data_IF_120866580337
#
_entry.id   IF_120866580337
#
_cell.length_a   1.000
_cell.length_b   1.000
_cell.length_c   1.000
_cell.angle_alpha   90.00
_cell.angle_beta   90.00
_cell.angle_gamma   90.00
#
_symmetry.space_group_name_H-M   'P 1'
#
loop_
_entity.id
_entity.type
_entity.pdbx_description
1 polymer ?
#
# COMPACT_ATOMS: atom_id res chain seq x y z
N UNK A 1 3.42 0.90 23.08
CA UNK A 1 4.05 1.04 21.93
C UNK A 1 2.57 1.06 20.93
N UNK A 2 2.87 1.59 19.85
CA UNK A 2 1.76 1.67 18.58
C UNK A 2 2.05 0.28 18.10
N UNK A 3 0.36 0.17 17.37
CA UNK A 3 0.12 -1.09 17.11
C UNK A 3 -0.52 -0.85 15.32
N UNK A 4 0.17 -1.09 14.53
CA UNK A 4 -0.34 -1.41 13.03
C UNK A 4 -0.74 -2.79 12.66
N UNK A 5 -2.11 -2.86 12.08
CA UNK A 5 -2.62 -4.18 11.16
C UNK A 5 -2.47 -4.19 10.18
N UNK A 6 -1.43 -5.02 9.09
CA UNK A 6 -1.11 -5.30 7.43
C UNK A 6 -2.56 -6.81 7.14
N UNK A 7 -3.19 -5.87 6.44
CA UNK A 7 -4.38 -6.81 5.53
C UNK A 7 -3.61 -7.04 4.09
N UNK A 8 -2.90 -8.25 4.00
CA UNK A 8 -2.36 -8.17 2.57
C UNK A 8 -1.93 -9.55 2.00
N UNK A 9 -1.77 -9.99 0.81
CA UNK A 9 -0.85 -11.49 0.68
C UNK A 9 0.45 -11.60 0.95
N UNK A 10 1.03 -12.86 1.18
CA UNK A 10 2.46 -13.12 1.62
C UNK A 10 2.88 -13.27 0.72
N UNK A 11 4.33 -12.89 0.75
CA UNK A 11 5.28 -12.99 -0.43
C UNK A 11 6.28 -13.86 0.44
N UNK A 12 6.36 -15.44 -0.31
CA UNK A 12 7.39 -16.23 -0.03
C UNK A 12 8.73 -15.66 -0.06
N UNK A 13 9.27 -15.09 -1.01
CA UNK A 13 10.32 -14.59 -1.43
C UNK A 13 10.80 -13.38 -0.11
N UNK A 14 9.69 -13.34 0.71
CA UNK A 14 9.90 -11.98 1.71
C UNK A 14 10.31 -10.21 1.39
N UNK A 15 10.05 -9.69 -0.09
CA UNK A 15 10.23 -8.27 -0.51
C UNK A 15 9.78 -7.80 -0.92
N UNK A 16 7.64 -8.37 -0.48
CA UNK A 16 6.49 -7.55 -0.71
C UNK A 16 5.56 -8.07 0.03
N UNK A 17 4.82 -7.74 -0.11
CA UNK A 17 2.74 -8.43 1.13
C UNK A 17 3.57 -7.83 2.49
N UNK A 18 3.15 -9.20 3.35
CA UNK A 18 2.97 -8.71 4.54
C UNK A 18 4.62 -8.90 5.23
N UNK A 19 5.18 -9.60 4.36
CA UNK A 19 6.80 -9.59 4.73
C UNK A 19 7.43 -8.26 5.05
N UNK A 20 7.22 -7.54 3.84
CA UNK A 20 7.68 -5.99 3.40
C UNK A 20 6.96 -5.16 4.47
N UNK A 21 5.75 -5.47 5.04
CA UNK A 21 4.92 -4.36 5.43
C UNK A 21 5.80 -4.75 7.58
N UNK A 22 5.71 -6.16 7.94
CA UNK A 22 6.45 -6.71 9.06
C UNK A 22 7.60 -5.79 9.18
N UNK A 23 8.26 -5.84 8.34
CA UNK A 23 10.06 -5.39 8.38
C UNK A 23 9.70 -3.55 8.26
N UNK A 24 8.77 -3.25 7.59
CA UNK A 24 8.52 -1.77 7.82
C UNK A 24 8.32 -1.45 8.78
N UNK A 25 7.25 -2.19 9.70
CA UNK A 25 6.52 -1.57 10.66
C UNK A 25 7.89 -1.92 11.91
N UNK A 26 8.54 -3.17 12.01
CA UNK A 26 9.53 -3.30 12.86
C UNK A 26 11.07 -2.08 12.57
N UNK A 27 11.38 -1.75 11.62
CA UNK A 27 12.03 -0.16 11.23
C UNK A 27 11.56 0.68 12.07
N UNK A 28 10.17 1.20 11.73
CA UNK A 28 9.65 2.21 12.31
C UNK A 28 9.29 2.14 13.74
N UNK A 29 9.65 1.05 14.67
CA UNK A 29 9.35 0.89 15.99
C UNK A 29 7.86 0.59 16.62
N UNK A 30 7.17 0.16 15.25
CA UNK A 30 5.79 -0.02 15.75
C UNK A 30 5.43 -1.41 15.74
N UNK A 31 4.17 -2.27 16.97
CA UNK A 31 4.32 -3.37 16.50
C UNK A 31 3.35 -3.59 15.50
N UNK A 32 3.48 -4.81 14.57
CA UNK A 32 2.81 -5.07 13.36
C UNK A 32 2.06 -6.38 13.47
N UNK A 33 0.66 -6.21 13.46
CA UNK A 33 -0.16 -7.97 13.68
C UNK A 33 -0.11 -7.68 11.78
N UNK A 34 -0.96 -8.86 11.21
CA UNK A 34 -1.09 -9.47 10.02
C UNK A 34 -2.53 -10.38 9.58
N UNK A 35 -3.16 -9.67 8.76
CA UNK A 35 -4.11 -10.94 8.46
C UNK A 35 -3.92 -11.25 6.70
N UNK A 36 -4.19 -12.51 6.58
CA UNK A 36 -3.25 -13.05 5.42
C UNK A 36 -4.31 -13.26 4.40
N UNK A 37 -4.33 -12.22 3.20
CA UNK A 37 -5.49 -12.42 2.32
C UNK A 37 -5.22 -13.66 0.95
N UNK A 38 -3.83 -13.77 0.77
CA UNK A 38 -2.96 -15.00 -0.32
C UNK A 38 -1.80 -15.51 0.07
N UNK A 39 -2.01 -16.42 -0.09
CA UNK A 39 -0.13 -17.16 0.09
C UNK A 39 0.28 -16.84 -1.49
N UNK A 40 1.67 -16.69 -1.48
CA UNK A 40 2.18 -16.40 -3.34
C UNK A 40 3.08 -17.75 -2.82
N UNK A 41 2.85 -18.37 -4.15
CA UNK A 41 4.57 -18.72 -4.57
C UNK A 41 5.57 -17.93 -5.27
N UNK A 42 6.00 -17.12 -4.90
CA UNK A 42 6.32 -15.96 -5.36
C UNK A 42 8.04 -15.80 -4.90
N UNK A 43 9.01 -15.26 -6.08
CA UNK A 43 10.27 -14.55 -6.10
C UNK A 43 10.59 -13.39 -6.75
N UNK A 44 11.94 -13.06 -6.94
CA UNK A 44 11.89 -11.58 -7.32
C UNK A 44 11.99 -11.98 -9.05
N UNK A 45 11.77 -12.81 -9.83
CA UNK A 45 11.42 -13.56 -10.69
C UNK A 45 9.66 -13.22 -11.45
N UNK A 46 8.73 -13.29 -10.29
CA UNK A 46 7.00 -13.73 -10.71
C UNK A 46 6.95 -14.47 -9.23
N UNK A 47 5.32 -14.68 -9.48
CA UNK A 47 4.00 -15.70 -9.01
C UNK A 47 4.01 -16.43 -10.29
N UNK A 48 4.15 -17.87 -9.22
CA UNK A 48 3.95 -18.77 -10.25
C UNK A 48 2.96 -20.09 -9.49
N UNK A 49 2.50 -18.73 -8.16
CA UNK A 49 1.05 -19.96 -7.84
C UNK A 49 0.30 -18.67 -6.39
N UNK A 50 -0.98 -19.24 -6.30
CA UNK A 50 -1.49 -17.85 -5.37
C UNK A 50 -2.45 -19.28 -4.73
N UNK A 51 -2.58 -19.15 -3.76
CA UNK A 51 -3.68 -19.70 -2.41
C UNK A 51 -4.52 -18.76 -1.80
N UNK A 52 -5.74 -18.43 -2.11
CA UNK A 52 -6.41 -17.56 -1.76
C UNK A 52 -6.94 -17.66 -0.33
N UNK A 53 -6.70 -17.27 0.73
CA UNK A 53 -7.68 -17.27 1.99
C UNK A 53 -9.47 -16.83 1.67
N UNK A 54 -10.26 -17.77 1.97
CA UNK A 54 -11.56 -18.05 2.30
C UNK A 54 -12.01 -16.40 3.00
N UNK A 55 -13.06 -15.63 2.02
CA UNK A 55 -13.26 -14.26 3.04
C UNK A 55 -13.54 -14.83 4.34
N UNK A 56 -14.34 -15.58 5.02
CA UNK A 56 -14.57 -16.25 6.21
C UNK A 56 -13.32 -16.05 6.80
N UNK A 57 -12.19 -16.78 6.64
CA UNK A 57 -10.80 -16.84 7.48
C UNK A 57 -10.31 -15.79 7.09
N UNK A 58 -10.51 -15.13 6.06
CA UNK A 58 -9.86 -13.43 6.60
C UNK A 58 -10.35 -12.83 7.86
N UNK A 59 -11.60 -12.75 7.42
CA UNK A 59 -12.76 -11.94 8.51
C UNK A 59 -12.45 -12.84 10.22
N UNK A 60 -12.03 -13.59 9.99
CA UNK A 60 -12.03 -14.54 11.38
C UNK A 60 -10.27 -14.11 11.97
N UNK A 61 -9.25 -13.92 11.03
CA UNK A 61 -7.94 -13.59 11.40
C UNK A 61 -7.86 -11.72 11.84
N UNK A 62 -8.61 -10.78 11.24
CA UNK A 62 -8.91 -9.52 11.75
C UNK A 62 -9.56 -9.29 13.32
N UNK A 63 -10.69 -10.47 12.96
CA UNK A 63 -11.49 -10.47 14.28
C UNK A 63 -10.76 -10.87 15.45
N UNK A 64 -9.63 -11.61 15.14
CA UNK A 64 -8.77 -12.43 16.32
C UNK A 64 -7.95 -11.66 17.00
N UNK A 65 -7.18 -11.02 15.82
CA UNK A 65 -6.73 -9.82 15.97
C UNK A 65 -7.32 -8.55 16.90
N UNK A 66 -7.93 -7.60 16.52
CA UNK A 66 -8.57 -6.65 16.76
C UNK A 66 -9.85 -6.61 17.98
N UNK A 67 -10.32 -8.09 18.49
CA UNK A 67 -10.76 -8.00 19.87
C UNK A 67 -10.33 -8.50 20.97
N UNK A 68 -8.30 -8.41 20.47
CA UNK A 68 -7.77 -8.84 21.86
C UNK A 68 -6.72 -7.03 21.48
N UNK A 69 -6.36 -6.76 20.40
CA UNK A 69 -5.20 -5.91 20.18
C UNK A 69 -5.54 -5.05 19.50
N UNK A 70 -6.27 -3.79 20.25
CA UNK A 70 -6.76 -2.44 19.37
C UNK A 70 -5.53 -1.62 18.38
N UNK A 71 -5.79 -1.13 17.08
CA UNK A 71 -4.37 -0.83 16.04
C UNK A 71 -4.70 0.38 16.27
N UNK A 72 -3.83 1.46 15.91
CA UNK A 72 -3.81 2.79 16.05
C UNK A 72 -3.67 3.14 14.29
N UNK A 73 -3.15 1.89 13.34
CA UNK A 73 -3.61 2.37 12.18
C UNK A 73 -3.84 0.86 11.78
N UNK A 74 -4.41 0.73 10.06
CA UNK A 74 -4.03 -0.77 9.35
C UNK A 74 -3.61 -0.36 7.80
N UNK A 75 -3.28 -0.75 7.23
CA UNK A 75 -2.63 -0.85 5.53
C UNK A 75 -3.72 -2.22 5.17
N UNK A 76 -4.35 -1.87 4.15
CA UNK A 76 -4.69 -2.82 2.93
C UNK A 76 -3.56 -2.65 1.86
N UNK A 77 -2.80 -3.86 1.29
CA UNK A 77 -2.56 -4.33 -0.05
C UNK A 77 -3.32 -5.21 -1.02
N UNK A 78 -2.91 -6.43 -1.26
CA UNK A 78 -3.49 -6.94 -2.01
C UNK A 78 -4.65 -7.62 -1.71
N UNK A 79 -5.88 -6.76 -2.01
CA UNK A 79 -7.10 -8.31 -2.24
C UNK A 79 -7.33 -8.79 -3.24
N UNK A 80 -7.33 -10.09 -3.51
CA UNK A 80 -7.40 -10.75 -4.63
C UNK A 80 -9.45 -10.43 -4.90
N UNK A 81 -10.22 -10.76 -4.33
CA UNK A 81 -11.81 -10.53 -4.69
C UNK A 81 -12.48 -9.58 -3.67
N UNK A 82 -13.90 -9.17 -4.09
CA UNK A 82 -14.48 -8.28 -4.04
C UNK A 82 -15.19 -8.83 -2.81
N UNK A 83 -15.45 -10.14 -2.55
CA UNK A 83 -15.98 -10.80 -1.32
C UNK A 83 -14.87 -10.29 0.13
N UNK A 84 -13.64 -10.68 -0.36
CA UNK A 84 -12.65 -10.51 0.87
C UNK A 84 -13.07 -8.99 0.88
N UNK A 85 -13.16 -7.87 0.40
CA UNK A 85 -12.89 -6.39 0.29
C UNK A 85 -14.38 -6.09 1.49
N UNK A 86 -15.42 -6.72 1.00
CA UNK A 86 -16.62 -6.36 1.93
C UNK A 86 -16.28 -7.05 3.06
N UNK A 87 -15.94 -8.38 3.57
CA UNK A 87 -15.64 -9.00 4.96
C UNK A 87 -14.39 -7.99 5.37
N UNK A 88 -14.02 -7.31 4.79
CA UNK A 88 -12.30 -5.98 5.14
C UNK A 88 -13.19 -5.07 5.85
N UNK A 89 -14.23 -4.40 5.00
CA UNK A 89 -14.87 -2.84 4.92
C UNK A 89 -16.09 -3.44 6.38
N UNK A 90 -17.01 -4.34 6.84
CA UNK A 90 -17.13 -4.94 7.44
C UNK A 90 -16.49 -4.71 8.55
N UNK A 91 -15.44 -5.32 8.93
CA UNK A 91 -14.36 -5.76 10.38
C UNK A 91 -13.84 -4.14 10.64
N UNK A 92 -13.09 -3.54 10.10
CA UNK A 92 -12.78 -2.42 9.97
C UNK A 92 -13.60 -1.34 10.38
N UNK A 93 -14.97 -1.26 9.63
CA UNK A 93 -16.04 -0.36 10.35
C UNK A 93 -16.17 -1.31 12.01
N UNK A 94 -16.82 -1.83 12.14
CA UNK A 94 -16.92 -2.91 13.37
C UNK A 94 -15.89 -2.15 14.80
N UNK A 95 -15.19 -2.54 14.12
CA UNK A 95 -13.40 -1.84 15.35
C UNK A 95 -13.58 -0.22 15.06
N UNK A 96 -14.28 0.47 13.96
CA UNK A 96 -13.98 1.81 14.32
C UNK A 96 -12.49 2.07 13.88
N UNK A 97 -11.55 1.13 12.97
CA UNK A 97 -10.71 1.21 12.47
C UNK A 97 -10.06 2.98 12.25
N UNK A 98 -9.25 3.86 12.87
CA UNK A 98 -8.62 4.62 12.26
C UNK A 98 -7.44 4.61 11.49
N UNK A 99 -7.13 5.64 10.78
CA UNK A 99 -5.67 5.85 9.91
C UNK A 99 -5.58 4.85 8.86
N UNK A 100 -6.90 4.60 8.30
CA UNK A 100 -6.75 3.48 7.41
C UNK A 100 -6.15 3.75 6.18
N UNK A 101 -4.47 3.45 5.73
CA UNK A 101 -3.82 3.13 4.14
C UNK A 101 -4.25 2.48 3.58
N UNK A 102 -4.73 2.58 2.55
CA UNK A 102 -5.27 1.38 1.23
C UNK A 102 -4.66 1.71 -0.09
N UNK A 103 -2.85 0.56 -0.30
CA UNK A 103 -2.64 0.71 -1.66
C UNK A 103 -3.61 -0.10 -2.44
N UNK A 104 -3.76 0.16 -3.62
CA UNK A 104 -4.58 -0.68 -4.60
C UNK A 104 -4.04 -1.30 -5.28
N UNK A 105 -3.46 -2.07 -5.22
CA UNK A 105 -2.81 -3.28 -5.56
C UNK A 105 -3.59 -3.87 -6.62
N UNK A 106 -3.40 -3.60 -8.10
CA UNK A 106 -4.03 -4.47 -9.07
C UNK A 106 -3.17 -5.42 -9.82
N UNK A 107 -1.63 -5.42 -10.13
CA UNK A 107 -1.02 -6.01 -10.74
C UNK A 107 0.06 -6.05 -9.68
N UNK A 108 1.09 -7.24 -9.67
CA UNK A 108 2.19 -7.61 -9.39
C UNK A 108 3.41 -6.99 -10.15
N UNK A 109 4.08 -6.58 -8.82
CA UNK A 109 5.71 -5.85 -9.84
C UNK A 109 6.24 -6.79 -11.03
N UNK A 110 6.14 -7.99 -11.28
CA UNK A 110 6.38 -8.96 -12.07
C UNK A 110 5.28 -8.74 -13.48
N UNK A 111 3.81 -8.50 -13.24
CA UNK A 111 3.16 -7.72 -14.37
C UNK A 111 1.98 -9.18 -14.11
N UNK A 112 2.06 -9.92 -13.35
CA UNK A 112 0.92 -10.60 -12.57
C UNK A 112 -0.24 -10.31 -12.43
N UNK A 113 -1.86 -10.22 -12.72
CA UNK A 113 -2.52 -9.73 -12.27
C UNK A 113 -2.78 -10.14 -11.38
N UNK A 114 -3.03 -9.37 -9.65
CA UNK A 114 -3.71 -9.40 -8.51
C UNK A 114 -4.61 -9.68 -7.75
N UNK A 115 -5.75 -9.15 -8.87
CA UNK A 115 -7.09 -8.56 -8.36
C UNK A 115 -8.00 -9.27 -9.27
N UNK A 116 -9.36 -10.23 -9.32
CA UNK A 116 -10.67 -9.82 -10.02
C UNK A 116 -10.79 -9.19 -10.53
N UNK A 117 -11.69 -9.35 -11.55
CA UNK A 117 -12.40 -8.15 -12.40
C UNK A 117 -13.64 -7.35 -10.99
N UNK A 118 -13.87 -5.97 -11.44
CA UNK A 118 -15.31 -5.83 -10.27
C UNK A 118 -13.94 -5.94 -8.71
N UNK A 119 -13.06 -6.19 -8.49
CA UNK A 119 -12.87 -6.13 -6.93
C UNK A 119 -12.32 -4.55 -6.95
N UNK A 120 -11.79 -3.49 -7.54
CA UNK A 120 -11.46 -2.49 -7.66
C UNK A 120 -12.47 -1.70 -7.68
N UNK A 121 -13.58 -1.72 -8.35
CA UNK A 121 -15.05 -1.29 -7.73
C UNK A 121 -15.56 -1.32 -6.78
N UNK A 122 -15.82 -2.95 -6.01
CA UNK A 122 -16.31 -2.78 -4.80
C UNK A 122 -14.89 -2.38 -3.90
N UNK A 123 -13.67 -2.01 -4.20
CA UNK A 123 -12.75 -1.76 -3.37
C UNK A 123 -13.08 0.17 -3.04
N UNK A 124 -12.83 0.78 -4.15
CA UNK A 124 -13.00 2.17 -4.32
C UNK A 124 -14.88 2.43 -3.81
N UNK A 125 -15.72 1.70 -4.03
CA UNK A 125 -16.90 1.99 -3.41
C UNK A 125 -16.86 1.62 -1.31
N UNK A 126 -16.52 1.07 -1.00
CA UNK A 126 -16.29 0.01 0.15
C UNK A 126 -15.09 0.85 0.90
N UNK A 127 -13.97 0.73 0.40
CA UNK A 127 -12.64 0.98 1.45
C UNK A 127 -12.34 2.63 1.34
N UNK A 128 -12.85 2.96 0.27
CA UNK A 128 -11.55 4.42 -0.22
C UNK A 128 -12.55 5.29 0.77
N UNK A 129 -13.94 5.41 0.95
CA UNK A 129 -14.83 6.66 2.03
C UNK A 129 -14.57 6.64 3.38
N UNK A 130 -14.01 5.34 4.03
CA UNK A 130 -13.40 5.37 5.44
C UNK A 130 -11.48 5.28 5.42
N UNK A 131 -11.02 5.28 4.44
CA UNK A 131 -9.49 5.50 4.18
C UNK A 131 -9.27 6.89 4.63
N UNK A 132 -8.49 6.82 5.64
CA UNK A 132 -7.45 8.44 5.96
C UNK A 132 -6.61 8.80 4.09
N UNK A 133 -5.74 8.01 3.75
CA UNK A 133 -5.16 7.90 1.74
C UNK A 133 -5.41 6.60 1.38
N UNK A 134 -5.51 6.75 0.25
CA UNK A 134 -5.08 5.92 -0.76
C UNK A 134 -4.12 6.28 -1.48
N UNK A 135 -2.86 5.37 -2.32
CA UNK A 135 -1.69 5.34 -2.81
C UNK A 135 -1.83 4.82 -4.25
N UNK A 136 -2.83 4.90 -4.93
CA UNK A 136 -2.32 4.37 -6.36
C UNK A 136 -0.87 5.13 -6.93
N UNK A 137 -0.46 3.95 -7.91
CA UNK A 137 0.42 4.67 -8.97
C UNK A 137 -0.77 5.20 -10.10
N UNK A 138 0.39 5.61 -11.16
CA UNK A 138 -0.33 6.38 -12.06
C UNK A 138 -1.03 4.84 -12.83
N UNK A 139 -1.02 3.63 -13.36
CA UNK A 139 -1.90 2.87 -14.11
C UNK A 139 -2.61 2.62 -13.00
N UNK A 140 -2.69 2.28 -12.15
CA UNK A 140 -3.84 1.78 -10.96
C UNK A 140 -5.00 3.38 -11.18
N UNK A 141 -4.04 4.68 -10.96
CA UNK A 141 -5.45 5.98 -11.15
C UNK A 141 -5.83 5.81 -12.53
N UNK A 142 -5.08 5.69 -13.45
CA UNK A 142 -5.85 5.61 -14.85
C UNK A 142 -6.67 4.59 -14.65
N UNK A 143 -6.55 3.49 -14.28
CA UNK A 143 -7.78 2.06 -14.30
C UNK A 143 -8.87 2.75 -13.63
N UNK A 144 -8.51 3.33 -12.50
CA UNK A 144 -10.00 4.04 -11.46
C UNK A 144 -10.46 5.09 -12.07
N UNK A 145 -9.79 6.33 -12.84
CA UNK A 145 -10.18 7.05 -13.42
C UNK A 145 -11.19 6.90 -14.68
N UNK A 146 -10.24 5.88 -15.21
CA UNK A 146 -10.37 6.30 -17.21
C UNK A 146 -9.41 7.76 -17.82
N UNK A 147 -9.30 8.25 -17.28
CA UNK A 147 -8.08 9.37 -17.67
C UNK A 147 -6.92 8.62 -17.97
N UNK A 148 -6.35 9.21 -18.87
CA UNK A 148 -4.85 9.54 -19.30
C UNK A 148 -4.41 10.35 -18.63
N UNK A 149 -2.91 9.95 -17.84
CA UNK A 149 -1.78 10.53 -16.83
C UNK A 149 -0.61 10.66 -17.89
N UNK A 150 -0.32 12.07 -18.38
CA UNK A 150 1.06 12.37 -19.18
C UNK A 150 1.69 13.25 -18.40
N UNK A 151 1.62 14.07 -17.70
CA UNK A 151 1.75 14.85 -16.99
C UNK A 151 1.49 15.35 -15.30
N UNK A 152 2.34 16.14 -14.89
CA UNK A 152 2.08 16.57 -13.19
C UNK A 152 0.84 16.81 -13.52
N UNK A 153 0.08 17.66 -14.10
CA UNK A 153 -1.33 18.18 -14.35
C UNK A 153 -2.06 17.02 -14.20
N UNK A 154 -1.98 16.24 -15.21
CA UNK A 154 -3.01 15.03 -15.25
C UNK A 154 -2.67 14.41 -14.03
N UNK A 155 -1.83 13.63 -13.19
CA UNK A 155 -2.02 13.64 -11.76
C UNK A 155 -2.37 14.12 -10.93
N UNK A 156 -2.16 15.75 -11.04
CA UNK A 156 -3.41 16.54 -10.04
C UNK A 156 -4.70 16.32 -10.09
N UNK A 157 -5.49 16.22 -11.52
CA UNK A 157 -6.93 15.97 -11.93
C UNK A 157 -6.59 14.89 -11.92
N UNK A 158 -6.15 13.73 -11.68
CA UNK A 158 -6.92 12.56 -11.39
C UNK A 158 -6.76 12.25 -9.64
N UNK A 159 -5.93 12.87 -8.93
CA UNK A 159 -5.95 13.00 -7.67
C UNK A 159 -6.82 13.45 -6.95
N UNK A 160 -6.96 14.85 -7.73
CA UNK A 160 -8.50 15.87 -7.45
C UNK A 160 -10.21 14.55 -7.58
N UNK A 161 -9.89 14.04 -9.01
CA UNK A 161 -11.11 13.08 -8.73
C UNK A 161 -11.34 12.21 -8.42
N UNK A 162 -10.44 11.26 -7.95
CA UNK A 162 -10.55 10.18 -6.89
C UNK A 162 -10.63 10.59 -5.44
N UNK A 163 -10.20 11.54 -4.86
CA UNK A 163 -10.41 12.40 -3.84
C UNK A 163 -11.53 12.56 -3.34
N UNK A 164 -12.27 13.35 -4.34
CA UNK A 164 -13.39 14.30 -4.60
C UNK A 164 -14.64 13.12 -4.36
N UNK A 165 -14.33 12.09 -5.38
CA UNK A 165 -15.34 10.90 -5.13
C UNK A 165 -15.46 10.02 -4.19
N UNK A 166 -14.08 9.95 -3.12
CA UNK A 166 -13.70 8.87 -2.38
C UNK A 166 -14.17 9.69 -1.26
N UNK A 167 -14.05 10.78 -1.06
CA UNK A 167 -13.61 11.67 0.37
C UNK A 167 -12.70 11.55 1.05
N UNK A 168 -12.44 10.66 0.72
CA UNK A 168 -10.42 10.44 1.65
C UNK A 168 -9.00 11.27 0.71
N UNK A 169 -7.77 11.50 1.28
CA UNK A 169 -6.90 12.13 0.67
C UNK A 169 -6.39 10.77 -0.52
N UNK A 170 -5.75 11.39 -1.44
CA UNK A 170 -5.17 10.71 -2.52
C UNK A 170 -3.65 10.77 -2.35
N UNK A 171 -2.76 9.91 -2.44
CA UNK A 171 -1.46 9.99 -2.33
C UNK A 171 -0.94 9.44 -4.00
N UNK A 172 -1.12 9.95 -5.46
CA UNK A 172 -1.04 9.27 -6.61
C UNK A 172 0.58 9.66 -6.48
N UNK A 173 1.09 8.04 -6.59
CA UNK A 173 2.85 7.73 -6.91
C UNK A 173 3.17 7.91 -8.64
N UNK A 174 4.03 9.43 -8.75
CA UNK A 174 4.98 9.53 -9.86
C UNK A 174 6.05 8.54 -10.08
N UNK A 175 6.27 7.35 -9.64
CA UNK A 175 7.74 6.24 -10.30
C UNK A 175 7.12 5.83 -11.21
N UNK A 176 6.39 5.77 -12.19
CA UNK A 176 6.12 5.41 -13.20
C UNK A 176 5.97 7.21 -14.58
N UNK A 177 6.03 8.00 -13.89
CA UNK A 177 6.43 9.14 -14.55
C UNK A 177 7.78 8.42 -15.73
N UNK A 178 8.11 9.65 -16.78
CA UNK A 178 9.35 9.33 -17.77
C UNK A 178 9.63 10.56 -16.88
N UNK A 179 9.49 11.46 -16.35
CA UNK A 179 10.07 12.31 -15.99
C UNK A 179 11.01 13.10 -14.57
N UNK A 180 10.34 12.25 -13.59
CA UNK A 180 10.70 12.05 -12.26
C UNK A 180 10.05 10.87 -11.00
N UNK A 181 10.32 10.47 -10.15
CA UNK A 181 9.45 9.59 -8.76
C UNK A 181 8.91 10.94 -7.96
N UNK A 182 8.83 12.09 -8.47
CA UNK A 182 7.63 12.87 -7.76
C UNK A 182 6.12 12.24 -7.47
N UNK A 183 5.39 12.24 -6.35
CA UNK A 183 4.30 12.42 -6.14
C UNK A 183 3.25 13.07 -5.64
N UNK A 184 2.30 13.10 -5.98
CA UNK A 184 1.30 13.92 -5.41
C UNK A 184 0.30 14.26 -4.39
N UNK A 185 -0.18 14.38 -2.97
CA UNK A 185 -0.83 14.42 -2.53
C UNK A 185 -2.36 15.50 -2.66
N UNK A 186 -3.39 14.62 -2.77
CA UNK A 186 -4.23 15.41 -3.10
C UNK A 186 -5.24 15.19 -1.59
N UNK A 187 -5.35 16.81 -0.93
CA UNK A 187 -6.00 16.53 0.35
C UNK A 187 -6.56 17.68 0.54
N UNK A 188 -8.15 17.77 0.80
CA UNK A 188 -8.85 18.62 1.20
C UNK A 188 -9.05 20.18 0.41
N UNK A 189 -9.12 19.73 -0.91
CA UNK A 189 -8.52 20.62 -1.85
C UNK A 189 -7.54 21.24 -2.09
N UNK A 190 -6.49 20.69 -1.64
CA UNK A 190 -5.05 21.39 -1.69
C UNK A 190 -3.80 20.22 -2.78
N UNK A 191 -3.17 20.82 -2.94
CA UNK A 191 -2.08 19.89 -3.53
C UNK A 191 -0.91 20.04 -2.72
N UNK A 192 0.04 19.06 -2.15
CA UNK A 192 1.62 18.80 -1.60
C UNK A 192 2.05 17.40 -2.78
N UNK A 193 3.21 18.56 -3.24
CA UNK A 193 4.22 17.61 -4.13
C UNK A 193 5.58 17.13 -3.20
N UNK A 194 5.43 16.24 -3.42
CA UNK A 194 7.07 15.68 -2.92
C UNK A 194 8.22 14.71 -3.82
N UNK A 195 8.73 16.04 -3.96
CA UNK A 195 9.64 15.82 -5.01
C UNK A 195 10.62 14.81 -4.71
N UNK A 196 10.75 13.80 -6.07
CA UNK A 196 11.43 12.42 -5.45
C UNK A 196 12.57 12.64 -7.27
N UNK A 197 13.55 12.11 -6.79
CA UNK A 197 14.88 12.15 -8.24
C UNK A 197 14.71 10.17 -7.67
N UNK A 198 14.67 9.77 -9.00
CA UNK A 198 14.36 8.74 -9.62
C UNK A 198 15.60 8.06 -9.04
N UNK A 199 15.82 6.62 -8.10
CA UNK A 199 16.77 6.11 -7.70
C UNK A 199 17.40 5.08 -8.95
N UNK A 200 18.45 4.77 -9.50
CA UNK A 200 18.58 3.71 -10.22
C UNK A 200 18.79 2.56 -9.72
N UNK A 201 18.38 1.59 -9.67
CA UNK A 201 18.10 0.30 -8.89
C UNK A 201 17.39 -1.24 -9.38
N UNK A 202 17.36 -1.89 -9.14
CA UNK A 202 16.94 -3.34 -9.93
C UNK A 202 15.78 -3.80 -8.73
N UNK A 203 16.63 -3.26 -7.57
CA UNK A 203 15.94 -3.58 -6.44
C UNK A 203 14.73 -2.68 -6.27
N UNK A 204 13.53 -2.83 -6.89
CA UNK A 204 11.92 -2.27 -7.01
C UNK A 204 10.67 -3.51 -5.86
N UNK A 205 11.52 -4.55 -5.74
CA UNK A 205 10.40 -5.38 -5.17
C UNK A 205 9.73 -4.82 -4.09
N UNK A 206 8.73 -4.72 -3.83
CA UNK A 206 7.87 -4.26 -2.70
C UNK A 206 8.12 -2.57 -2.13
N UNK A 207 8.01 -1.85 -3.02
CA UNK A 207 8.37 -0.54 -3.02
C UNK A 207 6.77 0.50 -2.58
N UNK A 208 5.90 -0.01 -3.14
CA UNK A 208 4.15 0.02 -3.02
C UNK A 208 3.65 -0.18 -1.26
N UNK A 209 4.31 -1.42 -1.35
CA UNK A 209 4.07 -2.33 -0.12
C UNK A 209 4.91 -1.28 1.37
N UNK A 210 5.82 -1.12 0.84
CA UNK A 210 6.75 -0.59 2.13
C UNK A 210 6.68 0.99 2.30
N UNK A 211 6.27 1.54 1.15
CA UNK A 211 5.67 2.94 1.05
C UNK A 211 4.75 3.11 1.92
N UNK A 212 3.25 2.31 1.58
CA UNK A 212 1.91 2.39 2.17
C UNK A 212 2.31 2.09 3.59
N UNK A 213 2.87 1.06 3.96
CA UNK A 213 3.07 0.48 5.61
C UNK A 213 4.34 1.53 6.26
N UNK A 214 5.16 2.21 5.78
CA UNK A 214 5.86 3.10 6.78
C UNK A 214 4.65 4.29 6.87
N UNK A 215 3.75 4.93 5.41
CA UNK A 215 2.73 5.75 6.01
C UNK A 215 2.00 5.22 7.35
N UNK A 216 1.55 4.03 7.24
CA UNK A 216 0.75 3.46 8.00
C UNK A 216 1.25 3.56 9.16
N UNK A 217 2.72 3.11 9.83
CA UNK A 217 3.69 3.21 10.75
C UNK A 217 3.36 4.79 11.27
N UNK A 218 4.03 5.49 10.60
CA UNK A 218 4.16 7.04 10.99
C UNK A 218 2.47 7.77 11.19
N UNK A 219 1.15 7.54 10.30
CA UNK A 219 0.37 7.65 11.31
C UNK A 219 -0.04 7.15 12.48
N UNK A 220 0.12 5.81 12.78
CA UNK A 220 0.56 5.18 14.06
C UNK A 220 0.91 6.22 15.14
N UNK A 221 2.44 6.37 14.80
CA UNK A 221 2.84 7.15 15.70
C UNK A 221 2.37 8.52 15.97
N UNK A 222 1.61 9.04 15.48
CA UNK A 222 0.90 10.42 15.17
C UNK A 222 1.34 12.02 14.64
N UNK A 223 2.02 11.29 13.37
CA UNK A 223 2.33 12.17 12.38
C UNK A 223 0.82 12.84 11.40
N UNK A 224 0.78 14.10 11.18
CA UNK A 224 -0.01 14.58 10.09
C UNK A 224 0.13 13.71 9.16
N UNK A 225 -0.87 13.75 7.84
CA UNK A 225 -0.75 13.01 6.74
C UNK A 225 0.57 13.25 5.79
N UNK A 226 0.91 14.64 5.64
CA UNK A 226 1.68 14.95 4.81
C UNK A 226 3.23 15.16 5.41
N UNK A 227 3.62 15.04 6.67
CA UNK A 227 5.06 14.27 7.42
C UNK A 227 5.21 12.90 7.40
N UNK A 228 3.96 12.13 7.48
CA UNK A 228 3.76 10.97 7.69
C UNK A 228 4.38 10.18 6.13
N UNK A 229 3.82 10.76 4.85
CA UNK A 229 4.27 10.74 3.47
C UNK A 229 5.86 11.29 3.80
N UNK A 230 6.30 11.72 3.88
CA UNK A 230 7.53 12.47 3.48
C UNK A 230 8.38 11.97 4.26
N UNK A 231 8.46 11.11 5.71
CA UNK A 231 9.02 10.44 6.52
C UNK A 231 9.20 8.86 5.52
N UNK A 232 8.30 8.52 5.08
CA UNK A 232 7.98 7.34 4.67
C UNK A 232 8.86 7.17 2.83
N UNK A 233 9.14 8.23 2.35
CA UNK A 233 9.52 8.60 1.31
C UNK A 233 10.97 8.94 1.73
N UNK A 234 11.33 9.42 2.62
CA UNK A 234 12.57 9.18 3.06
C UNK A 234 13.47 8.02 3.43
N UNK A 235 12.51 7.21 3.85
CA UNK A 235 12.56 6.00 4.09
C UNK A 235 12.72 5.07 2.64
N UNK A 236 11.61 4.89 2.19
CA UNK A 236 11.86 4.16 0.76
C UNK A 236 12.64 4.21 0.39
N UNK A 237 13.51 5.96 0.17
CA UNK A 237 14.59 6.15 -0.66
C UNK A 237 15.68 5.36 -0.30
N UNK A 238 16.00 5.68 1.18
CA UNK A 238 17.33 4.87 1.68
C UNK A 238 17.17 3.18 1.43
N UNK A 239 16.24 2.34 1.80
CA UNK A 239 15.88 1.48 1.73
C UNK A 239 16.21 0.85 -0.15
N UNK A 240 16.08 1.57 -1.22
CA UNK A 240 15.68 1.48 -2.31
C UNK A 240 17.91 1.65 -2.87
N UNK A 241 18.42 2.55 -2.30
CA UNK A 241 19.37 3.61 -2.44
C UNK A 241 20.73 2.13 -1.73
N UNK A 242 20.33 1.82 -0.73
CA UNK A 242 21.28 0.23 0.14
C UNK A 242 21.55 -0.62 -0.91
N UNK A 243 20.92 -0.92 -2.00
CA UNK A 243 21.12 -2.00 -3.00
C UNK A 243 21.54 -3.25 -2.55
N UNK A 244 20.14 -3.86 -1.51
CA UNK A 244 20.81 -5.72 -1.28
C UNK A 244 20.25 -6.34 -2.30
N UNK A 245 21.27 -6.39 -3.37
CA UNK A 245 21.28 -7.26 -4.40
C UNK A 245 21.04 -8.89 -4.30
N UNK A 246 19.87 -8.90 -4.09
CA UNK A 246 19.10 -10.47 -3.80
C UNK A 246 18.65 -11.15 -5.16
N UNK A 247 18.82 -11.75 -5.85
CA UNK A 247 17.65 -12.65 -6.91
C UNK A 247 18.17 -12.51 -8.00
N UNK A 248 17.59 -12.82 -8.88
CA UNK A 248 17.71 -13.12 -10.21
C UNK A 248 17.00 -11.59 -11.06
N UNK A 249 15.80 -11.39 -10.35
CA UNK A 249 15.38 -10.74 -11.14
C UNK A 249 14.60 -9.12 -10.39
N UNK A 250 13.69 -8.32 -10.42
CA UNK A 250 13.38 -7.56 -9.73
C UNK A 250 13.85 -7.91 -7.81
N UNK A 251 15.07 -7.20 -7.43
CA UNK A 251 15.18 -7.28 -6.21
C UNK A 251 15.14 -6.54 -4.94
N UNK A 252 14.82 -7.36 -3.38
CA UNK A 252 14.23 -6.70 -2.34
C UNK A 252 14.89 -5.37 -2.59
N UNK A 253 14.02 -4.76 -1.09
CA UNK A 253 14.21 -3.56 -0.35
C UNK A 253 15.29 -3.68 0.82
N UNK A 254 16.19 -2.94 1.32
CA UNK A 254 16.88 -3.11 2.55
C UNK A 254 16.28 -2.74 3.39
N UNK A 255 15.32 -3.51 4.39
CA UNK A 255 14.57 -2.62 5.27
C UNK A 255 15.00 -2.77 6.42
N UNK A 256 16.30 -2.75 6.53
CA UNK A 256 17.45 -2.38 7.34
C UNK A 256 17.71 -0.85 7.88
N UNK A 257 17.55 -0.30 7.01
CA UNK A 257 18.04 1.09 7.01
C UNK A 257 17.24 1.84 8.22
N UNK A 258 18.64 2.34 9.16
CA UNK A 258 17.65 3.47 9.82
C UNK A 258 17.27 4.59 9.92
N UNK A 259 15.85 4.38 11.01
CA UNK A 259 15.13 5.60 10.75
C UNK A 259 14.97 6.40 11.85
#
# INVERSE_FOLDING_TARGET
MKVVLSIAGSDSSGGAGIQADLKTMTAHKVYGMTAITALTAQNTTGVTDIMEASPEFLGEQIEACLSDIPCDAAKIGMLPSAEQVKVVHEKLTKYKVKNLVVDPVMVATSGSSLMKDTTADVMARLLFPISRVITPNIPEAQALTGLTIKSRKDMEKAAEELGNESGCAVLLKGGHSIEDASDVLYENGKFTWFEGKRIESSNTHGTGCTLSSAIASNLALGYELPDAIKRAKEYISDAIAAGLDLGKGSGPLDHMVNI
#
